data_IF_289597580485
#
_entry.id   IF_289597580485
#
_cell.length_a   1.000
_cell.length_b   1.000
_cell.length_c   1.000
_cell.angle_alpha   90.00
_cell.angle_beta   90.00
_cell.angle_gamma   90.00
#
_symmetry.space_group_name_H-M   'P 1'
#
loop_
_entity.id
_entity.type
_entity.pdbx_description
1 polymer ?
#
# COMPACT_ATOMS: atom_id res chain seq x y z
N UNK A 1 -10.85 -32.71 -11.76
CA UNK A 1 -9.57 -31.86 -11.90
C UNK A 1 -10.60 -30.72 -10.76
N UNK A 2 -9.65 -30.42 -10.00
CA UNK A 2 -10.28 -29.21 -8.66
C UNK A 2 -9.91 -27.76 -9.14
N UNK A 3 -11.01 -26.58 -9.22
CA UNK A 3 -10.28 -25.62 -9.12
C UNK A 3 -9.10 -25.12 -8.58
N UNK A 4 -8.59 -24.61 -9.45
CA UNK A 4 -7.46 -23.40 -8.32
C UNK A 4 -8.00 -22.42 -8.02
N UNK A 5 -8.30 -22.32 -6.23
CA UNK A 5 -8.86 -20.86 -6.27
C UNK A 5 -7.57 -20.16 -6.22
N UNK A 6 -7.85 -18.95 -6.67
CA UNK A 6 -7.01 -18.07 -6.05
C UNK A 6 -7.06 -17.37 -5.29
N UNK A 7 -6.66 -16.81 -4.34
CA UNK A 7 -6.79 -16.25 -3.45
C UNK A 7 -6.91 -14.89 -3.83
N UNK A 8 -7.68 -14.48 -3.41
CA UNK A 8 -8.24 -12.85 -3.30
C UNK A 8 -7.06 -12.04 -2.35
N UNK A 9 -6.07 -11.41 -2.85
CA UNK A 9 -5.27 -10.76 -1.92
C UNK A 9 -5.28 -9.40 -2.51
N UNK A 10 -5.12 -8.40 -2.14
CA UNK A 10 -5.05 -6.95 -2.27
C UNK A 10 -3.91 -6.29 -0.70
N UNK A 11 -2.61 -5.51 -1.87
CA UNK A 11 -1.75 -4.61 -1.29
C UNK A 11 -2.66 -3.72 -0.74
N UNK A 12 -2.38 -3.13 0.31
CA UNK A 12 -3.08 -1.69 0.60
C UNK A 12 -1.95 -0.91 0.89
N UNK A 13 -1.76 0.37 0.20
CA UNK A 13 -0.45 1.53 -0.11
C UNK A 13 -0.97 1.96 0.92
N UNK A 14 0.37 3.13 1.15
CA UNK A 14 0.35 3.96 2.67
C UNK A 14 -1.15 5.35 2.23
N UNK A 15 -0.91 5.95 1.06
CA UNK A 15 -1.92 6.35 0.57
C UNK A 15 -3.62 6.16 0.87
N UNK A 16 -3.39 4.74 0.65
CA UNK A 16 -5.02 4.81 0.94
C UNK A 16 -5.11 4.26 2.57
N UNK A 17 -4.15 3.95 3.09
CA UNK A 17 -4.61 3.70 4.95
C UNK A 17 -4.27 5.09 5.36
N UNK A 18 -3.87 6.46 4.53
CA UNK A 18 -3.95 7.72 5.33
C UNK A 18 -5.43 8.15 5.04
N UNK A 19 -5.94 7.80 3.46
CA UNK A 19 -7.23 8.40 3.26
C UNK A 19 -8.65 7.61 4.29
N UNK A 20 -8.06 6.10 4.31
CA UNK A 20 -9.15 6.04 5.11
C UNK A 20 -9.12 6.33 6.94
N UNK A 21 -8.27 6.52 7.61
CA UNK A 21 -7.71 7.01 8.78
C UNK A 21 -8.26 9.04 9.17
N UNK A 22 -7.93 9.36 7.85
CA UNK A 22 -8.35 10.96 7.81
C UNK A 22 -9.30 10.91 7.09
N UNK A 23 -10.44 11.47 8.01
CA UNK A 23 -11.44 12.22 7.25
C UNK A 23 -11.86 13.53 6.34
N UNK A 24 -10.72 14.60 6.74
CA UNK A 24 -10.61 15.35 5.90
C UNK A 24 -9.44 15.31 5.18
N UNK A 25 -9.23 14.00 4.31
CA UNK A 25 -8.44 13.58 3.25
C UNK A 25 -9.49 13.34 2.24
N UNK A 26 -9.34 14.32 0.90
CA UNK A 26 -10.19 14.40 -0.17
C UNK A 26 -10.23 13.19 -0.95
N UNK A 27 -9.49 12.08 -0.64
CA UNK A 27 -10.07 10.54 -1.08
C UNK A 27 -10.70 9.67 0.11
N UNK A 28 -11.14 10.32 1.44
CA UNK A 28 -11.48 9.31 2.09
C UNK A 28 -12.97 8.53 2.19
N UNK A 29 -13.54 9.33 1.61
CA UNK A 29 -14.73 8.73 0.96
C UNK A 29 -14.88 7.58 -0.08
N UNK A 30 -13.88 7.75 -1.19
CA UNK A 30 -13.52 6.91 -2.21
C UNK A 30 -12.52 5.99 -1.36
N UNK A 31 -12.02 6.15 -1.05
CA UNK A 31 -11.37 4.89 -0.11
C UNK A 31 -12.23 4.19 0.96
N UNK A 32 -12.76 4.65 1.75
CA UNK A 32 -13.94 3.95 2.10
C UNK A 32 -14.59 3.03 1.84
N UNK A 33 -15.27 3.92 0.24
CA UNK A 33 -16.44 2.77 -0.35
C UNK A 33 -15.69 1.67 -0.71
N UNK A 34 -13.85 1.73 -1.27
CA UNK A 34 -13.20 0.96 -2.00
C UNK A 34 -12.52 0.11 -1.13
N UNK A 35 -12.53 0.34 0.40
CA UNK A 35 -12.36 -0.68 1.52
C UNK A 35 -13.77 -2.33 1.50
N UNK A 36 -14.68 -0.99 1.87
CA UNK A 36 -15.97 -1.82 1.36
C UNK A 36 -16.30 -2.78 0.85
N UNK A 37 -15.87 -2.21 -0.76
CA UNK A 37 -16.08 -3.19 -2.02
C UNK A 37 -14.94 -4.50 -1.92
N UNK A 38 -14.06 -4.14 -1.68
CA UNK A 38 -13.16 -5.54 -0.88
C UNK A 38 -13.19 -6.18 -0.12
N UNK A 39 -13.38 -5.81 0.77
CA UNK A 39 -14.00 -7.17 2.33
C UNK A 39 -14.97 -7.77 1.50
N UNK A 40 -16.10 -7.29 0.88
CA UNK A 40 -17.45 -7.57 0.19
C UNK A 40 -17.15 -8.78 -0.67
N UNK A 41 -15.80 -8.28 -1.64
CA UNK A 41 -15.54 -9.30 -2.55
C UNK A 41 -15.03 -10.65 -1.98
N UNK A 42 -14.44 -10.44 -0.71
CA UNK A 42 -13.61 -11.49 -0.36
C UNK A 42 -12.75 -11.01 -0.47
N UNK A 43 -12.09 -10.29 -0.27
CA UNK A 43 -10.59 -10.01 -0.44
C UNK A 43 -9.63 -10.09 1.10
N UNK A 44 -8.32 -10.65 0.88
CA UNK A 44 -7.78 -10.30 2.02
C UNK A 44 -6.82 -9.37 1.64
N UNK A 45 -6.41 -8.52 3.23
CA UNK A 45 -5.74 -7.21 2.79
C UNK A 45 -4.36 -7.22 3.26
N UNK A 46 -3.48 -6.83 3.15
CA UNK A 46 -1.92 -6.62 3.83
C UNK A 46 -1.37 -5.17 3.32
N UNK A 47 -0.68 -5.16 4.00
CA UNK A 47 0.06 -4.23 4.14
C UNK A 47 1.75 -4.29 3.90
N UNK A 48 2.62 -3.63 4.06
CA UNK A 48 4.05 -4.10 4.69
C UNK A 48 4.63 -2.70 5.67
N UNK A 49 5.60 -3.32 6.25
CA UNK A 49 6.42 -2.67 7.34
C UNK A 49 6.93 -1.16 6.69
N UNK A 50 7.32 -0.79 5.42
CA UNK A 50 7.34 0.17 4.41
C UNK A 50 6.28 1.33 4.80
N UNK A 51 5.13 0.65 4.17
CA UNK A 51 3.72 1.43 4.10
C UNK A 51 3.39 1.75 4.96
N UNK A 52 3.72 0.65 6.02
CA UNK A 52 2.79 1.34 7.59
C UNK A 52 3.49 1.81 8.39
N UNK A 53 4.87 2.32 7.95
CA UNK A 53 5.71 3.55 8.60
C UNK A 53 5.25 4.65 7.77
N UNK A 54 5.23 4.33 6.74
CA UNK A 54 5.02 5.69 6.07
C UNK A 54 3.47 6.46 6.53
N UNK A 55 2.10 5.57 6.25
CA UNK A 55 1.34 5.93 6.82
C UNK A 55 1.65 6.63 8.20
N UNK A 56 1.72 6.07 8.83
CA UNK A 56 2.00 6.65 10.25
C UNK A 56 2.95 7.93 10.44
N UNK A 57 3.83 8.23 9.63
CA UNK A 57 4.68 9.46 9.36
C UNK A 57 3.47 10.43 9.10
N UNK A 58 2.83 10.25 8.07
CA UNK A 58 1.67 10.87 7.53
C UNK A 58 0.72 10.92 8.42
N UNK A 59 0.19 10.42 9.11
CA UNK A 59 -0.85 10.94 9.64
C UNK A 59 -0.43 11.56 11.38
N UNK A 60 1.11 11.39 11.94
CA UNK A 60 1.24 11.91 12.55
C UNK A 60 1.62 13.58 12.34
N UNK A 61 2.08 14.03 11.40
CA UNK A 61 2.47 15.24 10.27
C UNK A 61 1.11 16.08 10.24
N UNK A 62 -0.43 15.39 9.77
CA UNK A 62 -1.17 15.73 9.50
C UNK A 62 -2.20 15.14 10.62
N UNK A 63 -2.59 15.03 11.55
CA UNK A 63 -3.72 14.69 12.98
C UNK A 63 -2.75 14.59 14.09
N UNK A 64 -1.59 14.82 14.44
CA UNK A 64 -0.81 14.82 15.70
C UNK A 64 -0.43 13.68 16.15
N UNK A 65 0.16 13.71 17.43
CA UNK A 65 1.04 12.65 18.02
C UNK A 65 -0.23 11.48 18.37
N UNK A 66 -1.10 11.94 19.57
CA UNK A 66 -2.14 11.00 20.09
C UNK A 66 -2.77 10.23 19.18
N UNK A 67 -3.10 11.04 17.74
CA UNK A 67 -4.11 10.38 17.26
C UNK A 67 -3.37 9.19 16.22
N UNK A 68 -2.25 9.57 15.75
CA UNK A 68 -1.30 8.62 14.81
C UNK A 68 -0.99 7.94 16.03
N UNK A 69 -0.96 7.83 17.23
CA UNK A 69 -0.48 6.71 18.13
C UNK A 69 -1.67 5.80 18.36
N UNK A 70 -3.02 6.39 18.94
CA UNK A 70 -4.11 5.42 18.33
C UNK A 70 -4.05 4.72 17.60
N UNK A 71 -4.25 5.46 16.34
CA UNK A 71 -4.23 4.48 14.61
C UNK A 71 -3.70 3.43 14.65
N UNK A 72 -1.91 3.52 15.28
CA UNK A 72 -0.83 2.53 15.10
C UNK A 72 -1.29 1.74 15.45
N UNK A 73 -2.08 1.81 17.31
CA UNK A 73 -2.10 0.76 18.07
C UNK A 73 -3.29 -0.01 17.66
N UNK A 74 -4.11 0.57 16.99
CA UNK A 74 -5.75 -0.34 16.43
C UNK A 74 -5.94 -0.73 15.57
N UNK A 75 -4.31 -0.54 14.03
CA UNK A 75 -4.18 -1.07 13.22
C UNK A 75 -3.94 -2.80 13.09
N UNK A 76 -4.89 -3.17 12.72
CA UNK A 76 -4.76 -5.04 12.91
C UNK A 76 -3.91 -5.08 11.13
N UNK A 77 -4.23 -4.83 10.49
CA UNK A 77 -3.75 -5.04 9.35
C UNK A 77 -2.92 -6.13 9.39
N UNK A 78 -2.72 -6.96 8.00
CA UNK A 78 -1.51 -8.20 8.37
C UNK A 78 -0.50 -6.70 7.45
N UNK A 79 1.03 -7.22 8.12
CA UNK A 79 1.98 -6.66 7.52
C UNK A 79 2.60 -7.91 7.23
N UNK A 80 3.27 -7.36 6.05
CA UNK A 80 4.69 -8.36 5.01
C UNK A 80 5.63 -7.69 5.31
N UNK A 81 6.90 -7.98 5.72
CA UNK A 81 8.29 -7.52 5.27
C UNK A 81 8.70 -6.88 4.28
N UNK A 82 9.36 -6.08 3.74
CA UNK A 82 10.32 -5.85 2.97
C UNK A 82 11.39 -6.20 2.81
N UNK A 83 11.67 -7.18 1.87
CA UNK A 83 12.77 -7.60 2.25
C UNK A 83 14.52 -6.99 1.68
N UNK A 84 15.49 -7.22 1.83
CA UNK A 84 16.82 -6.67 1.43
C UNK A 84 16.69 -6.83 -0.06
N UNK A 85 16.18 -7.58 -0.85
CA UNK A 85 16.10 -8.25 -2.25
C UNK A 85 15.13 -7.08 -2.78
N UNK A 86 13.99 -6.99 -2.38
CA UNK A 86 13.12 -5.73 -2.95
C UNK A 86 13.74 -4.51 -2.60
N UNK A 87 13.99 -4.23 -1.82
CA UNK A 87 14.77 -2.88 -2.36
C UNK A 87 15.93 -2.60 -2.81
N UNK A 88 16.56 -3.77 -2.97
CA UNK A 88 17.83 -3.55 -3.97
C UNK A 88 17.18 -3.62 -5.32
N UNK A 89 16.23 -4.55 -5.59
CA UNK A 89 15.20 -4.33 -7.07
C UNK A 89 14.59 -3.20 -7.48
N UNK A 90 14.32 -2.24 -6.44
CA UNK A 90 13.85 -0.50 -5.94
C UNK A 90 14.62 -0.11 -6.36
N UNK A 91 16.23 0.01 -5.91
CA UNK A 91 17.29 0.36 -5.83
C UNK A 91 17.99 0.94 -7.73
N UNK A 92 17.82 -0.75 -8.43
CA UNK A 92 18.27 -1.18 -9.48
C UNK A 92 16.99 -0.26 -10.71
N UNK A 93 15.97 -0.35 -10.19
CA UNK A 93 14.96 0.32 -11.53
C UNK A 93 15.09 1.84 -11.05
N UNK A 94 15.37 2.23 -10.20
CA UNK A 94 15.37 3.97 -10.21
C UNK A 94 16.93 4.37 -11.00
N UNK A 95 17.68 3.51 -10.97
CA UNK A 95 18.88 3.96 -11.09
C UNK A 95 19.60 3.46 -12.99
N UNK A 96 18.63 2.30 -12.93
CA UNK A 96 18.36 2.27 -14.64
C UNK A 96 17.18 2.93 -15.40
N UNK A 97 16.71 3.43 -15.00
CA UNK A 97 15.84 4.52 -15.32
C UNK A 97 14.37 3.92 -16.25
N UNK A 98 14.30 2.62 -15.57
CA UNK A 98 13.11 1.75 -15.90
C UNK A 98 11.91 1.86 -15.62
N UNK A 99 11.71 3.01 -14.41
CA UNK A 99 10.69 3.24 -13.92
C UNK A 99 10.10 5.00 -13.79
N UNK A 100 9.09 5.46 -14.07
CA UNK A 100 8.77 7.14 -14.03
C UNK A 100 10.27 7.78 -13.61
N UNK A 101 10.09 9.23 -14.23
CA UNK A 101 11.30 9.69 -13.88
C UNK A 101 11.09 10.53 -12.20
N UNK A 102 10.23 10.41 -11.95
CA UNK A 102 9.95 11.06 -10.57
C UNK A 102 9.59 9.57 -9.64
N UNK A 103 9.55 8.70 -9.86
CA UNK A 103 8.93 7.58 -9.20
C UNK A 103 10.22 7.46 -7.90
N UNK A 104 9.46 7.04 -6.85
CA UNK A 104 10.39 6.81 -5.17
C UNK A 104 11.08 5.71 -4.74
N UNK A 105 11.85 5.61 -4.21
CA UNK A 105 12.44 4.47 -4.02
C UNK A 105 11.58 3.42 -3.13
N UNK A 106 10.45 4.18 -2.44
CA UNK A 106 9.37 3.42 -1.90
C UNK A 106 8.52 2.58 -2.89
N UNK A 107 7.99 3.36 -3.92
CA UNK A 107 7.47 2.96 -5.01
C UNK A 107 7.47 2.17 -5.54
N UNK A 108 9.28 2.01 -6.06
CA UNK A 108 10.52 0.83 -6.85
C UNK A 108 9.76 -0.33 -6.09
N UNK A 109 10.42 0.09 -4.68
CA UNK A 109 10.35 -1.16 -4.14
C UNK A 109 9.24 -1.60 -3.64
N UNK A 110 8.22 -1.28 -3.48
CA UNK A 110 6.72 -1.87 -3.41
C UNK A 110 6.47 -2.70 -4.61
N UNK A 111 7.06 -2.10 -6.07
CA UNK A 111 6.62 -2.97 -7.72
C UNK A 111 7.20 -4.16 -7.17
N UNK A 112 8.83 -4.51 -6.65
CA UNK A 112 8.89 -5.36 -6.38
C UNK A 112 8.70 -6.45 -5.33
N UNK A 113 8.15 -5.75 -3.96
CA UNK A 113 7.31 -7.08 -2.99
C UNK A 113 6.19 -7.03 -4.11
N UNK A 114 5.13 -6.69 -5.28
CA UNK A 114 4.36 -7.26 -5.20
C UNK A 114 4.50 -8.56 -6.80
N UNK A 115 5.46 -7.72 -7.48
CA UNK A 115 6.27 -9.12 -8.36
C UNK A 115 6.37 -10.03 -7.62
N UNK A 116 7.33 -10.18 -6.51
CA UNK A 116 7.92 -11.14 -6.12
C UNK A 116 6.63 -12.31 -5.29
N UNK A 117 5.77 -11.24 -4.57
CA UNK A 117 4.52 -12.09 -4.23
C UNK A 117 3.42 -12.65 -5.37
N UNK A 118 3.22 -12.17 -6.16
CA UNK A 118 2.49 -12.31 -7.24
C UNK A 118 0.83 -12.04 -7.03
N UNK A 119 1.15 -10.49 -6.36
CA UNK A 119 -0.09 -9.73 -6.09
C UNK A 119 -0.06 -8.69 -7.12
N UNK A 120 -1.30 -8.63 -7.82
CA UNK A 120 -1.81 -7.82 -8.75
C UNK A 120 -2.99 -6.67 -8.63
N UNK A 121 -3.56 -7.33 -7.21
CA UNK A 121 -4.93 -5.91 -6.88
C UNK A 121 -3.67 -4.91 -5.53
N UNK A 122 -4.39 -3.92 -5.66
CA UNK A 122 -3.97 -2.60 -4.87
C UNK A 122 -4.46 -1.96 -5.13
N UNK A 123 -4.42 -1.26 -3.69
CA UNK A 123 -5.44 -0.49 -2.94
C UNK A 123 -4.65 0.82 -2.57
N UNK A 124 -4.86 1.88 -3.53
CA UNK A 124 -3.85 2.85 -3.83
C UNK A 124 -5.03 4.25 -4.35
N UNK A 125 -4.82 5.12 -3.54
CA UNK A 125 -5.55 6.73 -3.61
C UNK A 125 -4.42 7.55 -4.32
N UNK A 126 -3.01 7.32 -4.86
CA UNK A 126 -2.35 7.95 -5.01
C UNK A 126 -1.93 7.71 -6.23
N UNK A 127 -2.39 8.39 -7.13
CA UNK A 127 -2.56 8.33 -9.10
C UNK A 127 -1.10 7.90 -9.32
N UNK A 128 0.22 8.66 -9.31
CA UNK A 128 1.45 8.36 -9.47
C UNK A 128 1.65 7.05 -9.43
N UNK A 129 1.43 6.10 -8.22
CA UNK A 129 1.94 4.99 -7.82
C UNK A 129 0.53 4.05 -8.56
N UNK A 130 -0.51 4.13 -8.92
CA UNK A 130 -1.52 3.97 -9.71
C UNK A 130 -1.21 3.11 -10.86
N UNK A 131 -0.42 4.55 -11.45
CA UNK A 131 -0.17 4.62 -12.77
C UNK A 131 1.47 3.53 -13.18
N UNK A 132 2.23 3.70 -12.20
CA UNK A 132 3.09 2.52 -12.46
C UNK A 132 2.64 1.50 -12.57
N UNK A 133 1.51 0.95 -12.03
CA UNK A 133 1.13 -0.62 -12.26
C UNK A 133 0.41 -0.63 -14.02
N UNK A 134 0.25 -0.09 -14.21
CA UNK A 134 -0.45 -0.38 -15.48
C UNK A 134 0.90 -0.55 -16.66
#
# INVERSE_FOLDING_TARGET
MSAIHQEKIAFVDASALVALADRDDASHTAAVDAYRDLVASGFRLFTTDLALATAHELLLAALGAETARAWLAQCAIHVQPVTAADLEEGRRMIEEGSSAPDATLSETTHLAVLDRLGVTDVFAVDRAFLAMLG
#
